data_IF_105787291515
#
_entry.id   IF_105787291515
#
_cell.length_a   1.000
_cell.length_b   1.000
_cell.length_c   1.000
_cell.angle_alpha   90.00
_cell.angle_beta   90.00
_cell.angle_gamma   90.00
#
_symmetry.space_group_name_H-M   'P 1'
#
loop_
_entity.id
_entity.type
_entity.pdbx_description
1 polymer ?
#
# COMPACT_ATOMS: atom_id res chain seq x y z
N UNK A 1 -9.35 21.50 -25.05
CA UNK A 1 -8.56 20.85 -24.22
C UNK A 1 -7.65 20.41 -24.75
N UNK A 2 -7.01 20.70 -23.73
CA UNK A 2 -4.89 20.71 -23.57
C UNK A 2 -4.90 19.25 -23.97
N UNK A 3 -4.40 19.03 -25.25
CA UNK A 3 -4.21 17.41 -25.84
C UNK A 3 -2.43 17.30 -25.00
N UNK A 4 -1.91 16.26 -24.51
CA UNK A 4 -0.93 16.06 -23.70
C UNK A 4 0.17 16.22 -25.26
N UNK A 5 1.34 17.07 -24.85
CA UNK A 5 1.92 17.60 -25.67
C UNK A 5 3.64 16.78 -25.34
N UNK A 6 3.51 16.02 -24.85
CA UNK A 6 4.68 14.74 -24.37
C UNK A 6 5.26 13.89 -25.73
N UNK A 7 6.25 13.83 -25.99
CA UNK A 7 6.54 13.41 -27.11
C UNK A 7 7.11 11.56 -26.98
N UNK A 8 7.00 11.22 -25.78
CA UNK A 8 6.97 9.87 -25.30
C UNK A 8 6.44 9.85 -24.49
N UNK A 9 6.00 8.33 -24.31
CA UNK A 9 5.66 7.28 -23.72
C UNK A 9 5.70 6.16 -22.67
N UNK A 10 5.40 5.63 -22.01
CA UNK A 10 5.38 4.00 -21.53
C UNK A 10 4.38 3.40 -21.57
N UNK A 11 3.75 2.45 -22.21
CA UNK A 11 2.41 1.66 -21.85
C UNK A 11 3.23 -0.17 -21.70
N UNK A 12 2.76 -0.23 -20.51
CA UNK A 12 2.71 -1.45 -19.66
C UNK A 12 2.20 -2.52 -19.08
N UNK A 13 2.42 -3.90 -19.17
CA UNK A 13 1.67 -4.51 -18.33
C UNK A 13 2.93 -4.92 -17.19
N UNK A 14 2.58 -5.66 -16.41
CA UNK A 14 3.68 -6.51 -15.18
C UNK A 14 4.46 -7.14 -16.21
N UNK A 15 4.61 -8.09 -17.31
CA UNK A 15 5.48 -8.56 -18.10
C UNK A 15 5.84 -8.05 -19.39
N UNK A 16 5.29 -7.06 -19.67
CA UNK A 16 5.54 -6.46 -21.00
C UNK A 16 5.44 -4.74 -21.17
N UNK A 17 6.55 -4.15 -22.20
CA UNK A 17 6.79 -2.72 -21.88
C UNK A 17 6.45 -2.28 -23.87
N UNK A 18 5.56 -1.60 -23.93
CA UNK A 18 5.76 -0.66 -25.52
C UNK A 18 6.42 0.19 -24.88
N UNK A 19 7.35 1.57 -25.71
CA UNK A 19 7.64 1.94 -25.76
C UNK A 19 7.09 3.39 -27.39
N UNK A 20 6.61 4.48 -26.53
CA UNK A 20 5.52 5.69 -27.57
C UNK A 20 6.72 6.69 -28.08
N UNK A 21 6.80 7.32 -28.93
CA UNK A 21 7.66 8.69 -29.35
C UNK A 21 6.61 8.85 -30.64
N UNK A 22 5.81 9.98 -30.07
CA UNK A 22 4.99 11.09 -30.80
C UNK A 22 5.88 12.12 -32.06
N UNK A 23 5.56 12.00 -33.61
CA UNK A 23 6.32 13.00 -33.68
C UNK A 23 4.82 13.69 -35.08
N UNK A 24 4.26 14.86 -34.54
CA UNK A 24 3.37 15.63 -34.78
C UNK A 24 1.65 14.89 -34.97
N UNK A 25 1.50 14.30 -36.04
CA UNK A 25 0.16 13.85 -36.02
C UNK A 25 0.42 11.99 -36.03
N UNK A 26 1.79 11.71 -36.20
CA UNK A 26 2.44 9.64 -35.80
C UNK A 26 2.67 9.68 -34.64
N UNK A 27 2.13 8.22 -34.35
CA UNK A 27 2.33 7.75 -33.26
C UNK A 27 3.18 6.12 -33.50
N UNK A 28 4.49 6.13 -33.25
CA UNK A 28 5.06 5.12 -33.38
C UNK A 28 5.23 4.12 -31.88
N UNK A 29 4.69 2.90 -31.83
CA UNK A 29 5.07 2.14 -30.55
C UNK A 29 5.94 1.01 -30.78
N UNK A 30 6.97 0.93 -30.08
CA UNK A 30 7.82 -0.47 -30.00
C UNK A 30 7.38 -1.74 -30.34
N UNK A 31 8.42 -2.52 -31.08
CA UNK A 31 7.93 -3.89 -30.96
C UNK A 31 7.68 -4.19 -28.40
N UNK A 32 7.01 -5.13 -28.63
CA UNK A 32 6.39 -5.66 -27.02
C UNK A 32 7.97 -6.00 -26.89
N UNK A 33 8.33 -5.32 -25.74
CA UNK A 33 9.84 -5.96 -25.37
C UNK A 33 9.44 -6.53 -23.65
N UNK A 34 9.42 -7.68 -23.75
CA UNK A 34 9.18 -8.23 -22.23
C UNK A 34 10.19 -8.12 -20.82
N UNK A 35 9.55 -8.46 -20.12
CA UNK A 35 10.30 -8.11 -18.55
C UNK A 35 11.81 -8.66 -18.24
N UNK A 36 11.57 -9.67 -18.99
CA UNK A 36 12.83 -10.91 -19.22
C UNK A 36 13.81 -10.69 -20.40
N UNK A 37 13.85 -9.27 -21.00
CA UNK A 37 14.57 -8.94 -22.14
C UNK A 37 16.12 -9.10 -21.78
N UNK A 38 17.04 -9.58 -22.04
CA UNK A 38 17.87 -9.39 -22.01
C UNK A 38 19.72 -8.34 -22.72
N UNK A 39 18.21 -8.02 -24.08
CA UNK A 39 18.05 -7.43 -25.17
C UNK A 39 17.66 -6.58 -26.03
N UNK A 40 17.32 -5.55 -25.77
CA UNK A 40 18.04 -4.65 -24.43
C UNK A 40 16.95 -4.90 -23.02
N UNK A 41 17.56 -4.90 -22.01
CA UNK A 41 17.23 -4.56 -20.78
C UNK A 41 16.17 -3.64 -20.58
N UNK A 42 15.06 -4.22 -20.14
CA UNK A 42 13.98 -3.04 -19.79
C UNK A 42 14.47 -1.89 -18.97
N UNK A 43 15.28 -2.11 -17.81
CA UNK A 43 15.70 -0.83 -17.53
C UNK A 43 16.37 0.12 -18.40
N UNK A 44 17.45 -0.49 -19.45
CA UNK A 44 18.40 0.22 -20.55
C UNK A 44 17.42 0.78 -21.35
N UNK A 45 15.83 0.31 -21.53
CA UNK A 45 15.32 0.80 -22.59
C UNK A 45 14.41 1.83 -22.38
N UNK A 46 14.52 2.07 -20.98
CA UNK A 46 13.65 3.05 -19.73
C UNK A 46 14.30 4.26 -19.52
N UNK A 47 15.76 4.25 -19.04
CA UNK A 47 17.03 4.86 -19.37
C UNK A 47 17.25 5.58 -20.67
N UNK A 48 17.09 4.98 -21.73
CA UNK A 48 16.98 5.40 -22.93
C UNK A 48 16.48 6.39 -23.72
N UNK A 49 15.08 6.20 -23.11
CA UNK A 49 13.75 7.17 -23.25
C UNK A 49 13.24 8.02 -22.29
N UNK A 50 14.18 7.96 -21.40
CA UNK A 50 14.07 9.59 -20.11
C UNK A 50 15.12 10.17 -20.51
N UNK A 51 16.24 9.79 -21.04
CA UNK A 51 17.38 10.53 -21.63
C UNK A 51 17.18 11.18 -22.82
N UNK A 52 16.08 10.63 -23.81
CA UNK A 52 15.62 11.05 -24.81
C UNK A 52 14.53 12.52 -24.21
N UNK A 53 13.42 11.81 -23.24
CA UNK A 53 12.15 13.03 -23.31
C UNK A 53 13.04 14.16 -22.43
N UNK A 54 14.30 13.91 -22.01
CA UNK A 54 15.26 15.35 -21.35
C UNK A 54 15.67 16.63 -22.31
N UNK A 55 16.12 15.61 -23.40
CA UNK A 55 16.79 16.30 -24.56
C UNK A 55 15.30 17.31 -25.72
N UNK A 56 14.19 16.05 -25.37
CA UNK A 56 13.05 16.58 -26.43
C UNK A 56 12.08 16.49 -25.96
N UNK A 57 11.79 16.88 -24.57
CA UNK A 57 10.10 16.47 -24.15
C UNK A 57 8.71 16.86 -24.37
N UNK A 58 8.50 17.46 -25.81
CA UNK A 58 7.12 18.20 -26.40
C UNK A 58 7.58 17.45 -28.34
N UNK A 59 6.57 16.88 -28.39
CA UNK A 59 5.91 17.04 -29.68
C UNK A 59 5.71 18.43 -30.68
N UNK A 60 6.25 18.45 -31.84
CA UNK A 60 5.89 20.04 -32.23
C UNK A 60 4.15 19.63 -32.83
N UNK A 61 3.32 20.68 -32.74
CA UNK A 61 2.11 20.79 -32.58
C UNK A 61 1.77 20.50 -34.44
N UNK A 62 0.90 19.66 -35.02
CA UNK A 62 0.66 19.50 -36.14
C UNK A 62 0.01 20.79 -36.33
N UNK A 63 0.76 21.63 -37.51
CA UNK A 63 0.17 22.65 -38.54
C UNK A 63 -0.75 22.05 -39.21
N UNK A 64 -2.07 22.21 -38.89
CA UNK A 64 -3.05 21.62 -39.93
C UNK A 64 -2.89 22.99 -40.59
N UNK A 65 -2.35 22.86 -41.64
CA UNK A 65 -3.02 24.16 -42.84
C UNK A 65 -3.98 23.52 -43.24
N UNK A 66 -5.15 24.04 -43.08
CA UNK A 66 -6.31 23.53 -43.98
C UNK A 66 -6.00 24.51 -45.14
N UNK A 67 -6.09 23.86 -46.50
CA UNK A 67 -6.06 24.88 -47.78
C UNK A 67 -7.26 25.48 -47.68
N UNK A 68 -7.50 27.31 -47.70
CA UNK A 68 -8.72 27.61 -48.47
C UNK A 68 -8.62 27.77 -50.05
N UNK A 69 -8.71 26.83 -50.67
CA UNK A 69 -8.96 26.77 -51.54
C UNK A 69 -11.18 26.44 -52.27
N UNK A 70 -11.51 27.48 -52.21
CA UNK A 70 -13.10 27.65 -52.49
C UNK A 70 -13.79 27.29 -53.43
N UNK A 71 -14.38 26.80 -53.63
CA UNK A 71 -15.47 26.10 -54.53
C UNK A 71 -16.57 26.08 -54.29
N UNK A 72 -17.33 27.01 -54.42
CA UNK A 72 -18.65 27.20 -54.43
C UNK A 72 -19.56 25.80 -54.90
N UNK A 73 -20.50 25.21 -53.97
CA UNK A 73 -21.93 24.96 -53.77
C UNK A 73 -21.73 23.95 -53.11
N UNK A 74 -23.28 24.20 -51.90
CA UNK A 74 -24.06 22.87 -51.43
C UNK A 74 -23.82 22.96 -49.95
N UNK A 75 -24.33 24.09 -49.06
CA UNK A 75 -25.46 24.02 -48.16
C UNK A 75 -25.31 23.16 -46.36
N UNK A 76 -25.05 23.50 -45.78
CA UNK A 76 -25.72 23.82 -44.42
C UNK A 76 -25.81 22.64 -43.20
N UNK A 77 -24.74 22.38 -42.30
CA UNK A 77 -25.64 22.98 -41.33
C UNK A 77 -24.33 23.72 -40.73
N UNK A 78 -24.90 24.98 -39.82
CA UNK A 78 -24.48 26.25 -38.79
C UNK A 78 -24.16 26.01 -37.21
N UNK A 79 -22.91 26.13 -37.18
CA UNK A 79 -22.69 26.10 -35.78
C UNK A 79 -22.97 27.59 -35.10
N UNK A 80 -23.70 28.18 -34.59
CA UNK A 80 -23.68 29.55 -34.24
C UNK A 80 -22.59 29.72 -33.18
N UNK A 81 -21.28 30.92 -33.47
CA UNK A 81 -21.21 31.26 -32.45
C UNK A 81 -21.54 32.73 -32.24
N UNK A 82 -21.86 33.78 -31.57
CA UNK A 82 -22.13 34.75 -31.54
C UNK A 82 -21.32 35.12 -30.17
N UNK A 83 -20.28 35.99 -30.28
CA UNK A 83 -19.75 37.03 -29.45
C UNK A 83 -20.88 38.61 -29.56
N UNK A 84 -20.52 39.19 -28.45
CA UNK A 84 -20.22 40.38 -28.55
C UNK A 84 -20.27 41.06 -26.93
N UNK A 85 -19.74 41.03 -25.97
CA UNK A 85 -19.68 42.31 -25.57
C UNK A 85 -20.55 43.20 -24.22
N UNK A 86 -19.85 43.36 -23.18
CA UNK A 86 -20.00 44.89 -21.76
C UNK A 86 -21.98 44.91 -22.05
N UNK A 87 -21.90 44.88 -20.38
CA UNK A 87 -22.18 46.03 -19.52
C UNK A 87 -21.98 45.52 -18.08
N UNK A 88 -21.87 46.39 -17.06
CA UNK A 88 -21.35 46.10 -15.89
C UNK A 88 -23.02 46.67 -14.99
N UNK A 89 -22.60 45.79 -13.63
CA UNK A 89 -23.13 46.54 -13.01
C UNK A 89 -23.27 45.63 -11.49
N UNK A 90 -22.55 45.65 -10.60
CA UNK A 90 -22.73 45.53 -8.91
C UNK A 90 -23.57 44.64 -8.44
N UNK A 91 -23.21 44.19 -6.74
CA UNK A 91 -23.76 43.28 -5.72
C UNK A 91 -24.26 41.81 -5.58
N UNK A 92 -24.23 41.27 -4.74
CA UNK A 92 -23.43 41.60 -3.18
C UNK A 92 -23.25 39.85 -2.64
N UNK A 93 -22.47 40.60 -1.34
CA UNK A 93 -22.22 39.51 -0.59
C UNK A 93 -23.45 38.26 0.08
N UNK A 94 -22.88 36.91 0.42
CA UNK A 94 -23.40 36.63 1.65
C UNK A 94 -22.53 34.95 1.74
N UNK A 95 -21.47 34.72 2.67
CA UNK A 95 -21.59 34.62 4.14
C UNK A 95 -22.42 33.87 4.69
N UNK A 96 -21.56 32.68 5.01
CA UNK A 96 -22.06 31.83 6.32
C UNK A 96 -21.02 31.47 6.88
N UNK A 97 -20.11 32.12 7.94
CA UNK A 97 -19.47 31.12 8.92
C UNK A 97 -20.09 30.26 9.44
N UNK A 98 -19.72 29.28 10.11
CA UNK A 98 -19.62 28.57 11.29
C UNK A 98 -18.03 27.88 11.58
N UNK A 99 -17.89 28.59 12.46
CA UNK A 99 -16.47 28.82 13.56
C UNK A 99 -16.46 27.64 14.40
N UNK A 100 -15.40 27.16 15.17
CA UNK A 100 -14.91 26.89 16.15
C UNK A 100 -14.03 25.30 16.20
N UNK A 101 -13.36 25.03 16.90
CA UNK A 101 -12.54 25.33 18.11
C UNK A 101 -11.06 24.17 17.95
N UNK A 102 -10.28 24.84 18.52
CA UNK A 102 -9.53 23.58 18.97
C UNK A 102 -9.57 22.30 19.94
N UNK A 103 -9.64 21.52 20.02
CA UNK A 103 -8.89 21.02 21.26
C UNK A 103 -7.67 19.61 20.94
N UNK A 104 -6.74 19.90 21.53
CA UNK A 104 -5.19 18.98 22.21
C UNK A 104 -6.15 17.59 22.60
N UNK A 105 -5.94 16.85 22.21
CA UNK A 105 -6.03 15.48 22.66
C UNK A 105 -5.32 14.55 21.81
N UNK A 106 -4.32 13.57 22.92
CA UNK A 106 -3.55 12.19 21.69
C UNK A 106 -4.57 11.02 22.18
N UNK A 107 -5.20 10.71 20.94
CA UNK A 107 -6.06 10.05 20.47
C UNK A 107 -6.58 9.13 19.21
N UNK A 108 -5.98 7.59 19.98
CA UNK A 108 -5.88 6.70 19.25
C UNK A 108 -6.34 6.96 17.62
N UNK A 109 -5.75 7.07 16.89
CA UNK A 109 -5.96 7.57 15.11
C UNK A 109 -6.85 6.23 14.47
N UNK A 110 -7.97 6.44 14.44
CA UNK A 110 -8.70 5.37 13.38
C UNK A 110 -7.96 5.45 12.25
N UNK A 111 -6.72 4.36 12.28
CA UNK A 111 -6.10 4.47 10.60
C UNK A 111 -7.43 4.05 9.83
N UNK A 112 -7.72 4.90 9.00
CA UNK A 112 -8.42 4.90 7.90
C UNK A 112 -7.92 4.06 6.77
N UNK A 113 -8.44 3.52 5.42
CA UNK A 113 -7.68 3.08 4.54
C UNK A 113 -7.13 3.92 3.62
N UNK A 114 -5.80 4.00 3.56
CA UNK A 114 -5.00 4.74 2.69
C UNK A 114 -5.11 4.60 0.97
N UNK A 115 -4.43 5.24 0.65
CA UNK A 115 -3.86 5.17 -0.73
C UNK A 115 -2.36 5.76 -1.14
N UNK A 116 -1.90 4.88 -0.83
CA UNK A 116 -0.43 5.18 -0.86
C UNK A 116 0.03 5.21 -2.20
N UNK A 117 0.75 6.43 -2.42
CA UNK A 117 1.70 6.39 -3.43
C UNK A 117 3.29 6.00 -3.46
N UNK A 118 4.15 5.52 -4.53
CA UNK A 118 5.30 4.95 -4.29
C UNK A 118 6.33 6.08 -3.72
N UNK A 119 5.96 7.04 -3.42
CA UNK A 119 6.98 8.44 -2.47
C UNK A 119 6.60 8.30 -1.13
N UNK A 120 5.60 7.41 -0.80
CA UNK A 120 5.29 7.40 0.60
C UNK A 120 6.22 6.13 1.39
N UNK A 121 6.89 5.28 1.33
CA UNK A 121 7.49 4.58 1.65
C UNK A 121 8.98 4.31 1.14
N UNK A 122 9.98 5.10 2.12
CA UNK A 122 11.38 4.49 1.90
C UNK A 122 11.75 3.41 2.16
N UNK A 123 11.90 2.66 1.09
CA UNK A 123 12.21 1.13 1.47
C UNK A 123 14.17 1.02 1.54
N UNK A 124 14.50 0.30 2.20
CA UNK A 124 15.71 0.24 3.22
C UNK A 124 16.30 -1.21 3.15
N UNK A 125 15.47 -1.94 3.71
CA UNK A 125 15.84 -3.78 3.37
C UNK A 125 14.67 -4.70 3.46
N UNK A 126 15.11 -5.99 3.18
CA UNK A 126 13.89 -7.34 3.38
C UNK A 126 14.02 -7.59 4.65
N UNK A 127 13.08 -7.67 5.75
CA UNK A 127 12.87 -8.43 6.91
C UNK A 127 12.61 -9.70 6.77
N UNK A 128 11.70 -10.27 5.66
CA UNK A 128 11.55 -11.56 5.62
C UNK A 128 10.51 -11.44 4.35
N UNK A 129 10.39 -12.82 3.94
CA UNK A 129 9.95 -13.41 2.59
C UNK A 129 8.68 -14.76 3.82
N UNK A 130 7.57 -14.32 2.83
CA UNK A 130 6.32 -15.30 3.85
C UNK A 130 5.22 -15.35 2.90
N UNK A 131 4.11 -16.36 2.77
CA UNK A 131 3.22 -16.67 2.59
C UNK A 131 1.97 -14.88 1.50
N UNK A 132 1.86 -14.11 2.39
CA UNK A 132 1.87 -12.84 1.69
C UNK A 132 2.33 -11.93 1.20
N UNK A 133 3.15 -12.16 0.89
CA UNK A 133 4.32 -11.28 0.00
C UNK A 133 5.71 -11.11 0.86
N UNK A 134 6.30 -10.05 0.82
CA UNK A 134 7.55 -9.92 1.48
C UNK A 134 7.30 -8.51 2.74
N UNK A 135 8.15 -8.84 3.96
CA UNK A 135 7.96 -7.91 4.70
C UNK A 135 9.50 -6.66 4.69
N UNK A 136 9.34 -5.40 4.49
CA UNK A 136 10.58 -4.94 4.17
C UNK A 136 10.12 -3.77 5.47
N UNK A 137 11.83 -3.82 5.64
CA UNK A 137 12.21 -2.24 6.48
C UNK A 137 11.74 -1.19 5.96
N UNK A 138 11.33 0.05 5.83
CA UNK A 138 10.96 1.36 5.33
C UNK A 138 10.80 2.41 6.30
N UNK A 139 10.84 3.21 6.03
CA UNK A 139 10.93 4.72 6.13
C UNK A 139 9.12 5.53 6.10
N UNK A 140 8.91 5.55 7.03
CA UNK A 140 6.96 6.26 6.76
C UNK A 140 6.77 7.00 7.31
N UNK A 141 6.61 8.46 6.95
CA UNK A 141 6.40 10.18 7.67
C UNK A 141 7.42 9.83 8.76
N UNK A 142 8.64 10.00 8.86
CA UNK A 142 9.72 9.89 9.45
C UNK A 142 9.81 8.68 10.56
N UNK A 143 8.95 7.88 10.67
CA UNK A 143 9.08 6.70 11.28
C UNK A 143 9.96 5.50 10.52
N UNK A 144 10.46 4.76 11.07
CA UNK A 144 10.83 3.19 10.46
C UNK A 144 9.66 2.24 10.92
N UNK A 145 9.29 1.20 10.09
CA UNK A 145 8.19 0.32 10.04
C UNK A 145 8.38 -0.86 9.60
N UNK A 146 8.30 -2.15 10.15
CA UNK A 146 7.96 -3.32 9.08
C UNK A 146 6.80 -3.21 8.50
N UNK A 147 6.91 -3.00 6.67
CA UNK A 147 5.69 -3.10 5.74
C UNK A 147 5.73 -4.02 5.67
N UNK A 148 5.03 -4.95 5.69
CA UNK A 148 3.61 -6.17 4.68
C UNK A 148 3.26 -6.00 3.84
N UNK A 149 3.97 -6.26 2.28
CA UNK A 149 3.24 -6.25 1.10
C UNK A 149 2.96 -7.56 0.04
N UNK A 150 2.09 -7.19 0.01
CA UNK A 150 1.38 -8.16 -1.22
C UNK A 150 1.31 -7.98 -2.36
N UNK A 151 1.89 -8.27 -3.71
CA UNK A 151 1.55 -7.72 -5.13
C UNK A 151 0.47 -8.26 -5.70
N UNK A 152 -0.85 -7.47 -5.71
CA UNK A 152 -2.29 -7.70 -5.89
C UNK A 152 -2.13 -8.76 -7.79
N UNK A 153 -1.33 -8.33 -8.51
CA UNK A 153 -1.42 -9.08 -9.79
C UNK A 153 -0.47 -10.16 -9.77
N UNK A 154 0.12 -10.68 -8.91
CA UNK A 154 0.66 -12.08 -8.50
C UNK A 154 -0.09 -12.83 -7.64
N UNK A 155 -0.67 -12.46 -6.50
CA UNK A 155 -0.85 -12.99 -5.41
C UNK A 155 -2.18 -13.88 -5.31
N UNK A 156 -2.61 -15.22 -5.26
CA UNK A 156 -3.43 -15.37 -5.27
C UNK A 156 -4.56 -14.73 -4.68
N UNK A 157 -5.96 -14.74 -4.92
CA UNK A 157 -6.74 -13.70 -4.69
C UNK A 157 -6.97 -13.73 -2.99
N UNK A 158 -6.97 -15.28 -2.54
CA UNK A 158 -7.49 -15.33 -1.20
C UNK A 158 -6.18 -14.56 0.03
N UNK A 159 -5.01 -14.07 -0.62
CA UNK A 159 -4.12 -13.78 0.26
C UNK A 159 -4.52 -11.75 0.73
N UNK A 160 -5.06 -11.40 -0.18
CA UNK A 160 -5.93 -9.87 0.25
C UNK A 160 -6.50 -10.13 1.30
N UNK A 161 -7.53 -11.55 1.04
CA UNK A 161 -8.59 -11.23 2.09
C UNK A 161 -7.54 -11.74 3.40
N UNK A 162 -6.70 -12.49 3.52
CA UNK A 162 -6.02 -12.84 4.89
C UNK A 162 -5.12 -11.48 5.36
N UNK A 163 -5.04 -10.30 4.51
CA UNK A 163 -4.54 -9.69 4.73
C UNK A 163 -5.35 -8.25 5.31
N UNK A 164 -6.30 -8.40 4.96
CA UNK A 164 -7.57 -7.14 5.13
C UNK A 164 -7.79 -7.76 6.17
N UNK A 165 -8.00 -9.29 6.34
CA UNK A 165 -8.58 -9.73 7.83
C UNK A 165 -7.81 -9.14 8.94
N UNK A 166 -6.25 -9.84 8.46
CA UNK A 166 -5.05 -9.47 9.60
C UNK A 166 -5.24 -7.65 10.17
N UNK A 167 -5.63 -7.04 9.34
CA UNK A 167 -5.76 -5.26 9.42
C UNK A 167 -6.95 -4.99 10.54
N UNK A 168 -8.70 -5.76 10.14
CA UNK A 168 -9.58 -5.93 11.40
C UNK A 168 -9.21 -6.51 12.38
N UNK A 169 -8.52 -7.58 12.42
CA UNK A 169 -7.88 -8.37 13.57
C UNK A 169 -7.39 -7.10 15.02
N UNK A 170 -5.94 -6.48 14.24
CA UNK A 170 -5.20 -5.51 14.60
C UNK A 170 -6.01 -4.26 15.41
N UNK A 171 -6.95 -3.92 14.61
CA UNK A 171 -8.19 -2.72 14.68
C UNK A 171 -8.92 -3.28 16.09
N UNK A 172 -9.37 -4.38 15.96
CA UNK A 172 -10.07 -5.61 17.51
C UNK A 172 -9.29 -5.45 18.69
N UNK A 173 -7.74 -5.28 18.60
CA UNK A 173 -6.54 -5.41 19.34
C UNK A 173 -6.40 -4.29 19.66
N UNK A 174 -6.87 -3.11 19.30
CA UNK A 174 -6.48 -1.76 19.30
C UNK A 174 -5.66 -1.23 21.56
N UNK A 175 -6.25 -2.33 22.37
CA UNK A 175 -5.85 -1.78 23.41
C UNK A 175 -4.32 -2.38 23.80
N UNK A 176 -4.75 -3.53 23.24
CA UNK A 176 -3.16 -4.51 23.58
C UNK A 176 -1.99 -3.87 22.78
N UNK A 177 -2.01 -3.26 21.38
CA UNK A 177 -1.03 -2.78 20.77
C UNK A 177 0.44 -1.84 21.71
N UNK A 178 1.43 -2.32 21.06
CA UNK A 178 2.56 -1.94 21.35
C UNK A 178 2.44 -2.66 22.69
N UNK A 179 1.81 -3.61 23.16
CA UNK A 179 2.22 -4.12 24.94
C UNK A 179 2.23 -5.57 24.24
N UNK A 180 1.73 -6.57 23.18
CA UNK A 180 1.59 -7.75 23.49
C UNK A 180 1.66 -8.31 21.81
N UNK A 181 1.24 -7.01 21.10
CA UNK A 181 1.30 -7.04 19.59
C UNK A 181 1.75 -5.64 18.91
N UNK A 182 2.42 -5.80 18.54
CA UNK A 182 2.97 -4.20 17.27
C UNK A 182 1.89 -3.64 16.99
N UNK A 183 2.32 -2.40 17.29
CA UNK A 183 1.01 -1.17 16.96
C UNK A 183 0.87 -0.69 15.35
N UNK A 184 -0.35 -1.09 14.48
CA UNK A 184 -0.88 -0.87 13.56
C UNK A 184 -0.61 0.70 12.71
N UNK A 185 0.82 0.92 12.32
CA UNK A 185 0.90 2.50 11.85
C UNK A 185 0.21 2.62 10.47
N UNK A 186 -0.32 2.15 9.89
CA UNK A 186 -0.77 2.64 8.38
C UNK A 186 -1.08 0.99 7.64
N UNK A 187 -2.32 0.80 7.13
CA UNK A 187 -2.17 0.37 5.64
C UNK A 187 -3.52 0.34 5.03
N UNK A 188 -3.25 0.22 3.82
CA UNK A 188 -3.94 0.53 2.52
C UNK A 188 -3.48 -0.24 1.29
N UNK A 189 -3.83 0.75 -0.10
CA UNK A 189 -3.53 0.37 -1.17
C UNK A 189 -2.35 1.10 -2.08
N UNK A 190 -1.49 0.60 -2.34
CA UNK A 190 0.17 0.95 -2.58
C UNK A 190 0.10 0.93 -4.08
N UNK A 191 0.77 2.04 -4.68
CA UNK A 191 1.45 1.72 -5.86
C UNK A 191 0.03 2.50 -7.22
N UNK A 192 -1.04 2.92 -6.76
CA UNK A 192 -1.77 2.70 -7.63
C UNK A 192 -3.14 1.52 -7.47
N UNK A 193 -2.93 0.85 -6.65
CA UNK A 193 -3.73 -0.49 -6.23
C UNK A 193 -3.29 -1.73 -6.80
N UNK A 194 -1.84 -1.81 -7.17
CA UNK A 194 -0.81 -2.94 -7.10
C UNK A 194 -0.86 -3.46 -6.41
N UNK A 195 -1.33 -3.27 -5.13
CA UNK A 195 -0.24 -3.88 -4.44
C UNK A 195 -1.47 -3.29 -3.15
N UNK A 196 -1.23 -4.24 -1.80
CA UNK A 196 -1.77 -4.37 -0.53
C UNK A 196 -0.91 -4.17 0.65
N UNK A 197 -0.72 -3.11 1.42
CA UNK A 197 0.32 -2.69 2.32
C UNK A 197 -0.37 -2.78 3.98
N UNK A 198 0.48 -3.53 5.31
CA UNK A 198 0.14 -3.11 6.42
C UNK A 198 1.70 -2.92 7.09
N UNK A 199 1.28 -1.57 7.72
CA UNK A 199 2.85 -0.72 8.23
C UNK A 199 2.59 -1.16 9.52
N UNK A 200 3.64 -1.55 10.53
CA UNK A 200 3.78 -1.70 12.15
C UNK A 200 4.46 -1.10 12.06
N UNK A 201 4.35 -1.40 13.46
CA UNK A 201 6.12 -0.62 14.65
C UNK A 201 7.09 -1.64 14.35
N UNK A 202 8.51 -1.41 14.64
CA UNK A 202 9.36 -2.52 14.65
C UNK A 202 9.72 -2.66 16.09
N UNK A 203 9.34 -3.73 16.76
CA UNK A 203 9.40 -4.06 18.09
C UNK A 203 10.21 -5.17 19.02
N UNK A 204 10.72 -6.31 17.52
CA UNK A 204 11.99 -7.27 17.93
C UNK A 204 12.56 -7.77 16.80
N UNK A 205 13.13 -8.70 17.37
CA UNK A 205 13.30 -9.86 16.28
C UNK A 205 12.69 -11.42 16.59
N UNK A 206 13.01 -12.22 15.54
CA UNK A 206 12.42 -13.62 16.24
C UNK A 206 12.72 -14.67 16.71
N UNK A 207 12.16 -15.57 17.33
CA UNK A 207 12.01 -16.40 18.84
C UNK A 207 13.00 -17.52 17.98
N UNK A 208 13.58 -17.71 16.82
CA UNK A 208 14.24 -19.00 16.54
C UNK A 208 15.88 -18.74 16.79
N UNK A 209 15.97 -17.41 16.75
CA UNK A 209 17.61 -17.31 16.96
C UNK A 209 17.96 -16.94 18.48
N UNK A 210 16.79 -17.44 19.33
CA UNK A 210 17.00 -16.66 20.95
C UNK A 210 16.61 -17.73 21.80
N UNK A 211 17.47 -17.26 23.10
CA UNK A 211 16.76 -18.47 23.89
C UNK A 211 15.86 -17.51 25.18
N UNK A 212 15.07 -17.98 25.84
CA UNK A 212 14.03 -17.29 27.10
C UNK A 212 13.97 -17.24 28.35
N UNK A 213 13.66 -16.70 28.60
CA UNK A 213 13.10 -16.60 30.22
C UNK A 213 12.13 -17.01 30.71
N UNK A 214 11.75 -17.62 32.15
CA UNK A 214 10.15 -17.64 32.52
C UNK A 214 9.48 -16.66 32.61
N UNK A 215 9.89 -15.49 32.75
CA UNK A 215 9.62 -14.15 32.66
C UNK A 215 8.98 -13.60 31.08
N UNK A 216 10.13 -14.36 30.03
CA UNK A 216 9.40 -13.70 29.01
C UNK A 216 8.30 -14.93 28.25
N UNK A 217 8.44 -16.06 28.57
CA UNK A 217 7.50 -17.02 28.72
C UNK A 217 6.30 -16.54 29.55
N UNK A 218 6.24 -16.08 30.26
CA UNK A 218 5.10 -15.68 30.89
C UNK A 218 3.91 -14.60 30.31
N UNK A 219 5.20 -13.52 29.54
CA UNK A 219 4.99 -12.11 29.01
C UNK A 219 3.52 -13.11 27.33
N UNK A 220 4.79 -13.80 26.80
CA UNK A 220 4.32 -14.58 25.66
C UNK A 220 2.64 -15.28 26.28
N UNK A 221 2.26 -15.80 27.18
CA UNK A 221 0.96 -16.36 27.79
C UNK A 221 0.30 -15.50 27.87
N UNK A 222 0.66 -14.26 28.49
CA UNK A 222 -0.60 -13.18 29.08
C UNK A 222 -0.81 -12.18 27.76
N UNK A 223 -0.20 -12.20 26.84
CA UNK A 223 -0.02 -11.48 25.11
C UNK A 223 -0.97 -12.72 24.84
N UNK A 224 -1.31 -13.75 24.81
CA UNK A 224 -2.28 -14.78 23.86
C UNK A 224 -3.60 -15.11 25.03
N UNK A 225 -3.42 -14.42 25.86
CA UNK A 225 -4.35 -14.84 26.64
C UNK A 225 -5.38 -13.18 26.69
N UNK A 226 -4.93 -12.17 26.52
CA UNK A 226 -5.23 -10.70 26.10
C UNK A 226 -6.17 -11.16 25.01
N UNK A 227 -5.36 -11.49 23.67
CA UNK A 227 -6.23 -11.70 22.29
C UNK A 227 -7.78 -12.32 22.87
N UNK A 228 -7.25 -13.67 23.34
CA UNK A 228 -8.46 -14.26 23.49
C UNK A 228 -9.43 -14.08 24.06
N UNK A 229 -9.10 -12.93 25.32
CA UNK A 229 -10.30 -11.68 25.78
C UNK A 229 -11.21 -11.31 24.60
N UNK A 230 -10.30 -10.73 23.59
CA UNK A 230 -11.58 -10.36 22.46
C UNK A 230 -12.14 -11.24 21.88
N UNK A 231 -12.21 -12.90 22.22
CA UNK A 231 -12.88 -13.90 21.25
C UNK A 231 -11.93 -13.73 19.82
N UNK A 232 -10.64 -14.25 19.80
CA UNK A 232 -9.58 -14.22 19.04
C UNK A 232 -8.50 -15.20 19.14
N UNK A 233 -9.22 -16.41 18.09
CA UNK A 233 -7.64 -17.44 18.12
C UNK A 233 -6.79 -17.04 16.93
N UNK A 234 -5.81 -17.01 17.49
CA UNK A 234 -4.49 -16.56 16.50
C UNK A 234 -4.36 -17.37 15.25
N UNK A 235 -4.53 -18.91 15.99
CA UNK A 235 -4.42 -20.13 14.71
C UNK A 235 -3.18 -20.40 13.88
N UNK A 236 -1.87 -19.49 14.15
CA UNK A 236 -0.68 -19.58 13.86
C UNK A 236 0.08 -19.35 15.03
N UNK A 237 0.45 -20.18 15.43
CA UNK A 237 1.65 -20.24 16.71
C UNK A 237 2.27 -20.85 16.38
N UNK A 238 3.34 -20.15 15.92
CA UNK A 238 4.91 -20.89 15.52
C UNK A 238 6.32 -19.34 15.90
N UNK A 239 7.28 -20.38 16.35
CA UNK A 239 8.12 -19.12 16.37
C UNK A 239 8.78 -17.84 15.58
N UNK A 240 8.51 -18.09 14.20
CA UNK A 240 8.61 -17.00 13.24
C UNK A 240 7.20 -15.88 13.50
N UNK A 241 6.19 -16.24 13.99
CA UNK A 241 5.14 -15.27 14.31
C UNK A 241 5.22 -14.96 16.19
N UNK A 242 6.48 -15.30 16.86
CA UNK A 242 6.82 -14.26 17.93
C UNK A 242 8.37 -13.84 18.08
N UNK A 243 8.17 -12.55 18.37
CA UNK A 243 9.27 -11.43 18.13
C UNK A 243 9.57 -11.40 19.85
N UNK A 244 10.42 -11.04 20.01
CA UNK A 244 11.37 -11.00 21.37
C UNK A 244 12.06 -9.45 21.35
N UNK A 245 12.29 -8.80 22.63
CA UNK A 245 13.02 -7.76 22.58
C UNK A 245 13.92 -7.65 23.70
N UNK A 246 14.97 -6.61 23.59
CA UNK A 246 16.15 -6.64 24.88
C UNK A 246 15.66 -6.00 26.27
N UNK A 247 13.88 -6.04 26.40
CA UNK A 247 13.35 -5.19 27.37
C UNK A 247 12.38 -6.38 28.22
N UNK A 248 12.67 -7.75 27.59
CA UNK A 248 11.86 -8.72 27.89
C UNK A 248 10.44 -8.89 27.39
N UNK A 249 10.42 -8.37 26.50
CA UNK A 249 8.73 -7.75 26.01
C UNK A 249 8.68 -9.01 24.53
N UNK A 250 7.49 -9.61 24.58
CA UNK A 250 6.97 -10.56 23.37
C UNK A 250 6.12 -10.38 22.80
N UNK A 251 6.19 -9.96 21.47
CA UNK A 251 5.12 -9.84 20.57
C UNK A 251 4.81 -11.14 20.12
N UNK A 252 3.19 -10.81 20.15
CA UNK A 252 2.67 -12.26 18.74
C UNK A 252 2.43 -11.11 17.43
N UNK A 253 2.63 -11.89 16.10
CA UNK A 253 2.77 -11.17 15.07
C UNK A 253 2.03 -12.33 13.61
N UNK A 254 1.39 -11.71 13.13
CA UNK A 254 0.69 -12.14 11.59
C UNK A 254 -0.38 -12.93 12.16
N UNK A 255 -1.71 -12.22 11.73
CA UNK A 255 -3.12 -12.36 12.20
C UNK A 255 -3.84 -12.90 10.72
N UNK A 256 -3.14 -13.15 9.95
CA UNK A 256 -3.80 -13.81 8.33
C UNK A 256 -5.12 -14.85 8.83
N UNK A 257 -4.38 -16.00 9.43
CA UNK A 257 -5.15 -16.96 9.71
C UNK A 257 -5.85 -16.44 10.82
N UNK A 258 -5.89 -16.06 11.57
CA UNK A 258 -6.56 -15.48 13.50
C UNK A 258 -8.05 -15.62 12.86
N UNK A 259 -8.72 -16.18 14.21
CA UNK A 259 -10.66 -16.45 14.07
C UNK A 259 -11.15 -15.79 15.12
N UNK A 260 -12.77 -15.45 14.86
CA UNK A 260 -13.35 -14.72 16.06
C UNK A 260 -14.35 -15.97 16.42
N UNK A 261 -14.11 -16.14 17.37
CA UNK A 261 -14.72 -17.07 17.77
C UNK A 261 -15.45 -17.01 19.47
N UNK A 262 -16.77 -17.66 19.69
CA UNK A 262 -17.44 -17.58 20.90
C UNK A 262 -16.54 -18.15 22.04
N UNK A 263 -15.83 -17.49 23.04
CA UNK A 263 -14.91 -18.16 24.11
C UNK A 263 -15.58 -18.91 25.37
N UNK A 264 -16.93 -18.43 24.84
CA UNK A 264 -18.33 -19.92 25.62
C UNK A 264 -17.87 -21.31 25.36
N UNK A 265 -18.42 -20.81 24.06
CA UNK A 265 -18.71 -22.06 23.48
C UNK A 265 -17.42 -22.96 22.60
N UNK A 266 -16.48 -21.90 22.47
CA UNK A 266 -15.03 -22.96 21.94
C UNK A 266 -13.77 -22.42 22.67
N UNK A 267 -14.24 -22.78 24.33
CA UNK A 267 -13.57 -22.62 25.10
C UNK A 267 -11.77 -23.87 25.05
N UNK A 268 -12.46 -24.68 24.08
CA UNK A 268 -12.29 -25.97 24.39
C UNK A 268 -10.44 -25.53 23.17
N UNK A 269 -10.81 -24.61 22.15
CA UNK A 269 -10.02 -24.19 21.46
C UNK A 269 -8.74 -23.20 21.60
N UNK A 270 -9.06 -21.73 23.07
CA UNK A 270 -8.91 -21.43 23.14
C UNK A 270 -7.66 -21.84 24.43
N UNK A 271 -8.20 -23.30 24.88
CA UNK A 271 -7.18 -23.68 25.66
C UNK A 271 -6.22 -24.63 24.79
N UNK A 272 -6.83 -25.30 24.02
CA UNK A 272 -5.62 -25.87 22.78
C UNK A 272 -4.71 -24.95 22.18
N UNK A 273 -5.11 -23.51 22.26
CA UNK A 273 -3.96 -23.27 21.53
C UNK A 273 -3.27 -22.33 22.45
N UNK A 274 -3.65 -22.46 23.88
CA UNK A 274 -2.65 -21.76 24.87
C UNK A 274 -1.57 -23.44 25.33
N UNK A 275 -1.97 -23.98 25.53
CA UNK A 275 -1.45 -25.23 25.63
C UNK A 275 -0.13 -25.51 24.34
N UNK A 276 -0.11 -25.32 23.21
CA UNK A 276 0.46 -25.05 22.07
C UNK A 276 1.18 -24.17 22.02
N UNK A 277 1.31 -23.07 22.53
CA UNK A 277 1.97 -21.50 22.49
C UNK A 277 2.83 -22.24 24.19
N UNK A 278 2.57 -22.83 24.86
CA UNK A 278 3.08 -23.10 26.29
C UNK A 278 4.38 -24.29 25.82
N UNK A 279 3.63 -25.62 24.99
CA UNK A 279 4.47 -26.76 24.73
C UNK A 279 5.99 -26.19 23.65
N UNK A 280 5.58 -24.81 22.89
CA UNK A 280 6.82 -24.23 21.79
C UNK A 280 7.70 -23.42 22.61
N UNK A 281 7.06 -23.24 23.56
CA UNK A 281 8.30 -21.81 24.33
C UNK A 281 9.06 -22.71 25.67
N UNK A 282 8.71 -24.16 25.86
CA UNK A 282 8.95 -25.15 26.70
C UNK A 282 10.68 -25.23 25.90
N UNK A 283 10.85 -25.36 24.45
CA UNK A 283 12.18 -25.78 23.66
C UNK A 283 12.72 -24.34 23.85
N UNK A 284 12.30 -23.18 24.12
CA UNK A 284 13.77 -22.13 24.12
C UNK A 284 13.95 -21.52 25.75
N UNK A 285 13.23 -22.32 26.67
CA UNK A 285 13.80 -21.72 27.96
C UNK A 285 15.49 -22.41 28.57
N UNK A 286 15.85 -21.79 29.11
CA UNK A 286 17.06 -21.81 29.60
C UNK A 286 17.48 -22.01 31.23
#
# INVERSE_FOLDING_TARGET
>A
MGGNELRYGILTTYDNHWFLRREHAELWISKTLPLQSESPPVLKAYAYLTRRAKGEPKSPKPQVLVPAQGDNNSRTLRSNSKSSSSSSLTNQASSTSANQQSSSAFGASNVDQEKFSFADFKFKSILGEGRSGKTLLCEFRGDTIALKSVDLSKAPSYVLKEMQKEVEIYKELADIQGKYIPKLVCYGYYGGGMSFVIGLTIVGTMLSDQKITEQQKSGAIKGLEAIHKHGILHNDIREENILINDNDDIYLIDFGMASREDTKKKRKLFEEEQLKLSQLLDGYIV
#
